data_IF_200747463859
#
_entry.id   IF_200747463859
#
_cell.length_a   1.000
_cell.length_b   1.000
_cell.length_c   1.000
_cell.angle_alpha   90.00
_cell.angle_beta   90.00
_cell.angle_gamma   90.00
#
_symmetry.space_group_name_H-M   'P 1'
#
loop_
_entity.id
_entity.type
_entity.pdbx_description
1 polymer ?
2 non-polymer ?
3 water ?
#
# COMPACT_ATOMS: atom_id res chain seq x y z
N UNK A 11 -2.94 -1.06 23.24
CA UNK A 11 -4.28 -1.03 22.67
C UNK A 11 -5.34 -0.70 23.71
N UNK A 12 -6.13 0.34 23.45
CA UNK A 12 -7.28 0.60 24.30
C UNK A 12 -8.30 -0.52 24.14
N UNK A 13 -8.91 -0.91 25.26
CA UNK A 13 -9.98 -1.89 25.27
C UNK A 13 -11.30 -1.12 25.16
N UNK A 14 -12.09 -1.44 24.13
CA UNK A 14 -13.36 -0.77 23.90
C UNK A 14 -14.46 -1.69 24.41
N UNK A 15 -15.46 -1.11 25.05
CA UNK A 15 -16.61 -1.89 25.47
C UNK A 15 -17.55 -2.15 24.30
N UNK A 16 -18.18 -3.33 24.24
CA UNK A 16 -19.06 -3.61 23.08
C UNK A 16 -20.22 -2.66 22.93
N UNK A 17 -20.74 -2.11 24.02
CA UNK A 17 -21.87 -1.21 23.93
C UNK A 17 -21.52 0.08 23.19
N UNK A 18 -20.23 0.38 23.03
CA UNK A 18 -19.80 1.55 22.30
C UNK A 18 -19.64 1.31 20.80
N UNK A 19 -19.87 0.08 20.34
CA UNK A 19 -19.67 -0.28 18.94
C UNK A 19 -20.98 -0.74 18.34
N UNK A 20 -21.27 -0.25 17.14
CA UNK A 20 -22.43 -0.68 16.37
C UNK A 20 -21.97 -1.08 14.97
N UNK A 21 -22.12 -2.36 14.63
CA UNK A 21 -21.82 -2.83 13.28
C UNK A 21 -23.01 -2.54 12.37
N UNK A 22 -22.73 -1.99 11.19
CA UNK A 22 -23.77 -1.50 10.29
C UNK A 22 -23.82 -2.29 8.99
N UNK A 23 -22.72 -2.37 8.25
CA UNK A 23 -22.71 -3.06 6.98
C UNK A 23 -21.43 -3.87 6.86
N UNK A 24 -21.53 -5.02 6.21
CA UNK A 24 -20.35 -5.81 5.88
C UNK A 24 -19.62 -5.12 4.74
N UNK A 25 -18.31 -4.98 4.88
CA UNK A 25 -17.48 -4.39 3.84
C UNK A 25 -16.38 -5.33 3.37
N UNK A 26 -16.25 -6.51 3.96
CA UNK A 26 -15.23 -7.45 3.54
C UNK A 26 -15.28 -8.70 4.40
N UNK A 27 -14.30 -9.56 4.20
CA UNK A 27 -14.14 -10.77 4.99
C UNK A 27 -12.78 -10.78 5.67
N UNK A 28 -12.72 -11.48 6.80
CA UNK A 28 -11.47 -11.62 7.55
C UNK A 28 -11.02 -13.06 7.65
N UNK A 29 -10.00 -13.33 8.46
CA UNK A 29 -9.48 -14.69 8.59
C UNK A 29 -10.56 -15.64 9.06
N UNK A 30 -11.40 -15.20 9.99
CA UNK A 30 -12.48 -16.00 10.56
C UNK A 30 -13.54 -15.08 11.17
N UNK A 31 -14.23 -14.35 10.32
CA UNK A 31 -15.17 -13.32 10.71
C UNK A 31 -15.18 -12.24 9.65
N UNK A 32 -16.26 -11.50 9.62
CA UNK A 32 -16.42 -10.45 8.64
C UNK A 32 -15.74 -9.16 9.09
N UNK A 33 -15.64 -8.22 8.17
CA UNK A 33 -15.20 -6.86 8.44
C UNK A 33 -16.39 -5.95 8.16
N UNK A 34 -16.65 -5.03 9.08
CA UNK A 34 -17.82 -4.19 9.04
C UNK A 34 -17.42 -2.72 9.00
N UNK A 35 -18.31 -1.90 8.45
CA UNK A 35 -18.35 -0.47 8.75
C UNK A 35 -19.30 -0.27 9.92
N UNK A 36 -18.96 0.64 10.82
CA UNK A 36 -19.81 0.92 11.95
C UNK A 36 -19.56 2.29 12.54
N UNK A 37 -20.06 2.48 13.76
CA UNK A 37 -19.87 3.70 14.52
C UNK A 37 -19.31 3.37 15.90
N UNK A 38 -18.48 4.28 16.41
CA UNK A 38 -17.86 4.14 17.72
C UNK A 38 -18.20 5.36 18.56
N UNK A 39 -18.79 5.13 19.74
CA UNK A 39 -19.16 6.21 20.64
C UNK A 39 -17.98 6.66 21.50
N UNK A 45 -20.85 13.11 17.73
CA UNK A 45 -20.44 12.34 18.89
C UNK A 45 -19.88 10.97 18.48
N UNK A 46 -20.47 10.37 17.45
CA UNK A 46 -20.08 9.04 17.00
C UNK A 46 -19.08 9.16 15.85
N UNK A 47 -18.06 8.33 15.90
CA UNK A 47 -16.99 8.31 14.89
C UNK A 47 -17.18 7.06 14.03
N UNK A 48 -17.19 7.18 12.71
CA UNK A 48 -17.29 5.97 11.88
C UNK A 48 -16.01 5.15 11.99
N UNK A 49 -16.16 3.83 11.90
CA UNK A 49 -15.02 2.93 12.12
C UNK A 49 -15.12 1.70 11.24
N UNK A 50 -13.98 1.05 11.04
CA UNK A 50 -13.91 -0.27 10.46
C UNK A 50 -13.68 -1.27 11.59
N UNK A 51 -14.37 -2.41 11.50
CA UNK A 51 -14.44 -3.40 12.57
C UNK A 51 -14.20 -4.77 11.94
N UNK A 52 -13.15 -5.45 12.37
CA UNK A 52 -12.86 -6.83 11.99
C UNK A 52 -13.14 -7.71 13.20
N UNK A 53 -13.95 -8.75 13.00
CA UNK A 53 -14.36 -9.63 14.09
C UNK A 53 -13.66 -10.98 13.99
N UNK A 54 -13.52 -11.64 15.15
CA UNK A 54 -13.08 -13.04 15.24
C UNK A 54 -14.23 -13.83 15.84
N UNK A 55 -14.89 -14.64 15.00
CA UNK A 55 -16.16 -15.25 15.34
C UNK A 55 -15.98 -16.60 16.04
N UNK A 56 -17.08 -17.07 16.66
CA UNK A 56 -17.03 -18.25 17.51
C UNK A 56 -16.48 -19.44 16.73
N UNK A 57 -15.66 -20.24 17.40
CA UNK A 57 -15.00 -21.38 16.79
C UNK A 57 -13.60 -21.11 16.31
N UNK A 58 -13.13 -19.86 16.37
CA UNK A 58 -11.77 -19.56 15.96
C UNK A 58 -10.80 -20.49 16.67
N UNK A 59 -9.67 -20.75 16.01
CA UNK A 59 -8.68 -21.67 16.51
C UNK A 59 -7.69 -20.94 17.40
N UNK A 60 -6.84 -21.71 18.08
CA UNK A 60 -5.78 -21.09 18.86
C UNK A 60 -4.90 -20.21 17.98
N UNK A 61 -4.42 -20.75 16.86
CA UNK A 61 -3.55 -19.95 15.99
C UNK A 61 -4.26 -18.69 15.53
N UNK A 62 -5.56 -18.80 15.23
CA UNK A 62 -6.31 -17.64 14.77
C UNK A 62 -6.38 -16.58 15.85
N UNK A 63 -6.52 -17.00 17.11
CA UNK A 63 -6.56 -16.05 18.21
C UNK A 63 -5.21 -15.37 18.39
N UNK A 64 -4.12 -16.14 18.27
CA UNK A 64 -2.79 -15.56 18.43
C UNK A 64 -2.51 -14.54 17.33
N UNK A 65 -2.84 -14.88 16.09
CA UNK A 65 -2.63 -13.97 14.97
C UNK A 65 -3.52 -12.74 15.08
N UNK A 66 -4.75 -12.92 15.57
CA UNK A 66 -5.68 -11.82 15.71
C UNK A 66 -5.21 -10.84 16.77
N UNK A 67 -5.04 -11.33 18.00
CA UNK A 67 -4.59 -10.47 19.07
C UNK A 67 -3.17 -9.96 18.82
N UNK A 68 -2.32 -10.76 18.16
CA UNK A 68 -1.03 -10.26 17.74
C UNK A 68 -1.15 -9.09 16.78
N UNK A 69 -2.02 -9.22 15.77
CA UNK A 69 -2.27 -8.12 14.86
C UNK A 69 -2.70 -6.88 15.62
N UNK A 70 -3.67 -7.03 16.52
CA UNK A 70 -4.13 -5.89 17.31
C UNK A 70 -2.99 -5.27 18.09
N UNK A 71 -2.13 -6.11 18.67
CA UNK A 71 -1.00 -5.61 19.43
C UNK A 71 -0.06 -4.76 18.60
N UNK A 72 0.39 -5.28 17.46
CA UNK A 72 1.33 -4.50 16.65
C UNK A 72 0.68 -3.20 16.20
N UNK A 73 -0.60 -3.27 15.81
CA UNK A 73 -1.32 -2.08 15.34
C UNK A 73 -1.37 -1.00 16.42
N UNK A 74 -1.56 -1.42 17.68
CA UNK A 74 -1.53 -0.47 18.77
C UNK A 74 -0.18 0.15 19.00
N UNK A 75 0.88 -0.54 18.56
CA UNK A 75 2.22 0.03 18.63
C UNK A 75 2.44 1.11 17.58
N UNK A 76 1.72 1.04 16.47
CA UNK A 76 1.97 1.96 15.37
C UNK A 76 1.26 3.28 15.62
N UNK A 77 2.04 4.37 15.57
CA UNK A 77 1.49 5.71 15.72
C UNK A 77 2.22 6.56 14.68
N UNK A 78 1.66 6.61 13.47
CA UNK A 78 2.28 7.35 12.39
C UNK A 78 1.17 7.86 11.48
N UNK A 79 1.39 9.05 10.93
CA UNK A 79 0.42 9.73 10.10
C UNK A 79 0.02 8.92 8.88
N UNK A 80 0.89 8.01 8.43
CA UNK A 80 0.67 7.26 7.20
C UNK A 80 0.49 5.78 7.47
N UNK A 81 0.05 5.43 8.67
CA UNK A 81 -0.28 4.07 9.05
C UNK A 81 -1.68 4.09 9.65
N UNK A 82 -2.54 3.17 9.19
CA UNK A 82 -3.91 3.10 9.68
C UNK A 82 -3.89 3.15 11.20
N UNK A 83 -4.79 3.92 11.78
CA UNK A 83 -4.83 4.15 13.23
C UNK A 83 -5.79 3.17 13.90
N UNK A 84 -5.30 2.47 14.92
CA UNK A 84 -6.15 1.58 15.69
C UNK A 84 -6.94 2.43 16.69
N UNK A 85 -8.26 2.28 16.67
CA UNK A 85 -9.07 2.93 17.69
C UNK A 85 -9.15 2.11 18.97
N UNK A 86 -9.11 0.79 18.85
CA UNK A 86 -9.21 -0.05 20.01
C UNK A 86 -9.47 -1.49 19.63
N UNK A 87 -9.63 -2.30 20.68
CA UNK A 87 -9.83 -3.72 20.55
C UNK A 87 -10.91 -4.15 21.53
N UNK A 88 -11.69 -5.14 21.13
CA UNK A 88 -12.55 -5.90 22.03
C UNK A 88 -11.92 -7.28 22.16
N UNK A 89 -11.29 -7.53 23.31
CA UNK A 89 -10.74 -8.83 23.64
C UNK A 89 -11.42 -9.50 24.82
N UNK A 90 -12.14 -8.75 25.65
CA UNK A 90 -12.75 -9.29 26.86
C UNK A 90 -14.11 -9.92 26.64
N UNK A 91 -14.72 -9.70 25.47
CA UNK A 91 -16.02 -10.23 25.13
C UNK A 91 -15.92 -10.85 23.74
N UNK A 92 -16.92 -11.67 23.40
CA UNK A 92 -16.99 -12.31 22.10
C UNK A 92 -18.20 -11.77 21.34
N UNK A 93 -18.12 -11.58 20.02
CA UNK A 93 -16.92 -11.75 19.19
C UNK A 93 -15.85 -10.71 19.52
N UNK A 94 -14.57 -11.11 19.44
CA UNK A 94 -13.49 -10.15 19.52
C UNK A 94 -13.39 -9.29 18.28
N UNK A 95 -12.83 -8.09 18.46
CA UNK A 95 -12.89 -7.02 17.48
C UNK A 95 -11.59 -6.24 17.44
N UNK A 96 -11.17 -5.90 16.23
CA UNK A 96 -10.17 -4.87 15.95
C UNK A 96 -10.91 -3.71 15.29
N UNK A 97 -10.72 -2.51 15.84
CA UNK A 97 -11.50 -1.35 15.42
C UNK A 97 -10.52 -0.26 15.01
N UNK A 98 -10.61 0.19 13.77
CA UNK A 98 -9.74 1.23 13.26
C UNK A 98 -10.57 2.42 12.81
N UNK A 99 -9.89 3.54 12.56
CA UNK A 99 -10.52 4.64 11.84
C UNK A 99 -11.08 4.12 10.52
N UNK A 100 -12.09 4.84 10.03
CA UNK A 100 -12.70 4.58 8.72
C UNK A 100 -12.23 5.64 7.74
N UNK A 101 -11.96 5.23 6.51
CA UNK A 101 -11.43 6.10 5.48
C UNK A 101 -12.46 6.13 4.33
N UNK A 102 -13.19 7.25 4.21
CA UNK A 102 -14.36 7.25 3.33
C UNK A 102 -14.00 7.14 1.84
N UNK A 103 -12.79 7.54 1.46
CA UNK A 103 -12.37 7.38 0.08
C UNK A 103 -11.89 5.96 -0.23
N UNK A 104 -11.70 5.12 0.78
CA UNK A 104 -11.45 3.71 0.59
C UNK A 104 -10.05 3.40 0.08
N UNK A 105 -9.93 2.28 -0.61
CA UNK A 105 -8.62 1.80 -1.03
C UNK A 105 -8.10 2.55 -2.25
N UNK A 106 -6.79 2.74 -2.25
CA UNK A 106 -6.14 3.62 -3.21
C UNK A 106 -6.30 3.13 -4.64
N UNK A 107 -6.26 1.81 -4.85
CA UNK A 107 -6.30 1.30 -6.21
C UNK A 107 -7.64 1.65 -6.85
N UNK A 108 -8.73 1.31 -6.18
CA UNK A 108 -10.06 1.61 -6.70
C UNK A 108 -10.27 3.13 -6.77
N UNK A 109 -9.74 3.85 -5.79
CA UNK A 109 -9.85 5.32 -5.78
C UNK A 109 -9.25 5.91 -7.05
N UNK A 110 -8.00 5.55 -7.37
CA UNK A 110 -7.35 6.14 -8.54
C UNK A 110 -8.05 5.76 -9.83
N UNK A 111 -8.55 4.52 -9.93
CA UNK A 111 -9.14 4.08 -11.18
C UNK A 111 -10.47 4.78 -11.44
N UNK A 112 -11.15 5.21 -10.37
CA UNK A 112 -12.41 5.94 -10.45
C UNK A 112 -12.19 7.44 -10.57
N UNK A 113 -10.95 7.90 -10.46
CA UNK A 113 -10.60 9.32 -10.56
C UNK A 113 -9.47 9.53 -11.55
N UNK A 114 -9.56 8.86 -12.70
CA UNK A 114 -8.50 8.88 -13.70
C UNK A 114 -8.21 10.31 -14.16
N UNK A 115 -6.95 10.73 -14.03
CA UNK A 115 -6.52 12.05 -14.49
C UNK A 115 -6.92 13.24 -13.65
N UNK A 116 -7.59 13.04 -12.51
CA UNK A 116 -8.17 14.14 -11.76
C UNK A 116 -7.18 14.87 -10.85
N UNK A 117 -5.94 14.41 -10.75
CA UNK A 117 -5.00 15.03 -9.82
C UNK A 117 -3.77 15.57 -10.52
N UNK A 118 -3.08 16.48 -9.82
CA UNK A 118 -1.84 17.04 -10.32
C UNK A 118 -0.69 16.07 -10.07
N UNK A 119 0.40 16.26 -10.81
CA UNK A 119 1.58 15.44 -10.56
C UNK A 119 2.05 15.64 -9.12
N UNK A 120 1.95 16.87 -8.60
CA UNK A 120 2.40 17.10 -7.24
C UNK A 120 1.53 16.36 -6.22
N UNK A 121 0.21 16.29 -6.46
CA UNK A 121 -0.65 15.51 -5.58
C UNK A 121 -0.28 14.03 -5.60
N UNK A 122 0.02 13.50 -6.79
CA UNK A 122 0.35 12.08 -6.89
C UNK A 122 1.66 11.78 -6.16
N UNK A 123 2.70 12.58 -6.42
CA UNK A 123 3.98 12.37 -5.75
C UNK A 123 3.82 12.53 -4.26
N UNK A 124 2.94 13.45 -3.83
CA UNK A 124 2.71 13.61 -2.40
C UNK A 124 2.11 12.37 -1.77
N UNK A 125 1.20 11.70 -2.48
CA UNK A 125 0.65 10.46 -1.94
C UNK A 125 1.74 9.41 -1.79
N UNK A 126 2.71 9.41 -2.73
CA UNK A 126 3.82 8.46 -2.65
C UNK A 126 4.76 8.79 -1.50
N UNK A 127 5.05 10.07 -1.29
CA UNK A 127 5.85 10.50 -0.15
C UNK A 127 5.23 9.98 1.15
N UNK A 128 3.91 10.09 1.25
CA UNK A 128 3.22 9.61 2.44
C UNK A 128 3.34 8.10 2.60
N UNK A 129 3.07 7.36 1.54
CA UNK A 129 3.21 5.90 1.61
C UNK A 129 4.63 5.54 2.03
N UNK A 130 5.62 6.21 1.42
CA UNK A 130 7.03 5.95 1.73
C UNK A 130 7.33 6.21 3.21
N UNK A 131 6.79 7.31 3.75
CA UNK A 131 7.01 7.64 5.16
C UNK A 131 6.42 6.57 6.08
N UNK A 132 5.22 6.09 5.78
CA UNK A 132 4.67 4.98 6.55
C UNK A 132 5.52 3.73 6.44
N UNK A 133 6.02 3.45 5.25
CA UNK A 133 6.86 2.26 5.06
C UNK A 133 8.20 2.41 5.76
N UNK A 134 8.79 3.60 5.77
CA UNK A 134 10.03 3.80 6.54
C UNK A 134 9.80 3.53 8.00
N UNK A 135 8.65 3.97 8.51
CA UNK A 135 8.31 3.74 9.91
C UNK A 135 8.16 2.23 10.17
N UNK A 136 7.42 1.55 9.31
CA UNK A 136 7.27 0.09 9.51
C UNK A 136 8.62 -0.61 9.47
N UNK A 137 9.46 -0.27 8.49
CA UNK A 137 10.74 -0.95 8.35
C UNK A 137 11.63 -0.67 9.56
N UNK A 138 11.65 0.59 10.00
CA UNK A 138 12.40 0.95 11.20
C UNK A 138 11.89 0.22 12.43
N UNK A 139 10.57 0.00 12.53
CA UNK A 139 10.00 -0.78 13.63
C UNK A 139 10.24 -2.28 13.48
N UNK A 140 10.96 -2.70 12.45
CA UNK A 140 11.21 -4.10 12.16
C UNK A 140 9.93 -4.85 11.80
N UNK A 141 8.99 -4.19 11.14
CA UNK A 141 7.78 -4.82 10.63
C UNK A 141 7.93 -4.98 9.12
N UNK A 142 7.97 -6.22 8.63
CA UNK A 142 7.99 -6.48 7.19
C UNK A 142 6.55 -6.66 6.72
N UNK A 143 6.13 -5.83 5.75
CA UNK A 143 4.73 -5.81 5.32
C UNK A 143 4.35 -7.06 4.54
N UNK A 144 5.09 -7.36 3.48
CA UNK A 144 4.99 -8.53 2.62
C UNK A 144 3.85 -8.41 1.60
N UNK A 145 2.93 -7.45 1.75
CA UNK A 145 1.75 -7.33 0.88
C UNK A 145 1.49 -5.87 0.50
N UNK A 146 2.54 -5.11 0.26
CA UNK A 146 2.40 -3.70 -0.08
C UNK A 146 1.89 -3.56 -1.52
N UNK A 147 0.79 -2.83 -1.67
CA UNK A 147 0.09 -2.71 -2.94
C UNK A 147 -0.95 -1.62 -2.75
N UNK A 148 -1.36 -1.02 -3.87
CA UNK A 148 -2.37 0.04 -3.76
C UNK A 148 -3.63 -0.47 -3.08
N UNK A 149 -3.96 -1.76 -3.26
CA UNK A 149 -5.19 -2.31 -2.69
C UNK A 149 -5.18 -2.29 -1.16
N UNK A 150 -4.00 -2.26 -0.54
CA UNK A 150 -3.85 -2.21 0.91
C UNK A 150 -3.51 -0.82 1.43
N UNK A 151 -3.78 0.21 0.65
CA UNK A 151 -3.56 1.58 1.11
C UNK A 151 -4.92 2.27 1.11
N UNK A 152 -5.22 2.94 2.21
CA UNK A 152 -6.46 3.67 2.37
C UNK A 152 -6.19 5.16 2.23
N UNK A 153 -7.20 5.89 1.74
CA UNK A 153 -7.08 7.33 1.50
C UNK A 153 -8.14 8.08 2.31
N UNK A 154 -7.71 9.12 3.03
CA UNK A 154 -8.66 9.91 3.81
C UNK A 154 -9.08 11.15 3.02
N UNK A 155 -9.91 11.99 3.65
CA UNK A 155 -10.46 13.15 2.98
C UNK A 155 -9.43 14.26 2.75
N UNK A 156 -8.23 14.12 3.31
CA UNK A 156 -7.14 15.04 3.04
C UNK A 156 -6.18 14.51 1.98
N UNK A 157 -6.55 13.45 1.27
CA UNK A 157 -5.70 12.73 0.32
C UNK A 157 -4.51 12.05 1.00
N UNK A 158 -4.55 11.88 2.32
CA UNK A 158 -3.46 11.23 3.04
C UNK A 158 -3.57 9.73 2.91
N UNK A 159 -2.45 9.07 2.61
CA UNK A 159 -2.40 7.64 2.37
C UNK A 159 -1.96 6.93 3.64
N UNK A 160 -2.76 5.99 4.10
CA UNK A 160 -2.48 5.18 5.27
C UNK A 160 -2.19 3.75 4.83
N UNK A 161 -0.96 3.28 5.10
CA UNK A 161 -0.64 1.89 4.85
C UNK A 161 -1.48 1.00 5.76
N UNK A 162 -2.06 -0.06 5.19
CA UNK A 162 -2.91 -1.00 5.89
C UNK A 162 -2.55 -2.41 5.42
N UNK A 163 -3.28 -3.41 5.91
CA UNK A 163 -3.17 -4.77 5.38
C UNK A 163 -4.50 -5.48 5.59
N UNK A 164 -5.18 -5.78 4.50
CA UNK A 164 -6.48 -6.41 4.54
C UNK A 164 -6.40 -7.91 4.33
N UNK A 165 -5.23 -8.45 4.05
CA UNK A 165 -5.08 -9.86 3.71
C UNK A 165 -4.96 -10.06 2.21
N UNK A 166 -4.92 -11.33 1.84
CA UNK A 166 -4.85 -11.69 0.42
C UNK A 166 -6.25 -11.82 -0.17
N UNK A 185 -1.89 -14.80 -3.96
CA UNK A 185 -0.48 -14.43 -3.82
C UNK A 185 -0.16 -13.33 -4.84
N UNK A 186 0.34 -12.18 -4.36
CA UNK A 186 0.52 -11.03 -5.27
C UNK A 186 1.86 -11.03 -5.99
N UNK A 187 2.03 -12.02 -6.89
CA UNK A 187 3.30 -12.21 -7.60
C UNK A 187 3.79 -10.91 -8.22
N UNK A 188 2.87 -10.17 -8.85
CA UNK A 188 3.29 -8.98 -9.60
C UNK A 188 3.80 -7.87 -8.71
N UNK A 189 3.48 -7.89 -7.42
CA UNK A 189 3.94 -6.89 -6.48
C UNK A 189 5.17 -7.34 -5.70
N UNK A 190 5.58 -8.59 -5.85
CA UNK A 190 6.55 -9.18 -4.96
C UNK A 190 7.94 -9.28 -5.60
N UNK A 191 8.95 -9.07 -4.77
CA UNK A 191 10.33 -9.11 -5.20
C UNK A 191 10.78 -10.52 -5.59
N UNK A 192 11.75 -10.62 -6.52
CA UNK A 192 12.15 -11.97 -6.97
C UNK A 192 12.60 -12.89 -5.85
N UNK A 193 13.27 -12.38 -4.82
CA UNK A 193 13.80 -13.28 -3.79
C UNK A 193 12.68 -13.76 -2.85
N UNK A 194 11.66 -12.93 -2.65
CA UNK A 194 10.49 -13.32 -1.87
C UNK A 194 9.68 -14.38 -2.61
N UNK A 195 9.50 -14.19 -3.92
CA UNK A 195 8.90 -15.25 -4.74
C UNK A 195 9.75 -16.51 -4.69
N UNK A 196 11.02 -16.40 -5.11
CA UNK A 196 11.82 -17.61 -5.32
C UNK A 196 11.98 -18.40 -4.03
N UNK A 197 12.42 -17.75 -2.95
CA UNK A 197 12.75 -18.52 -1.75
C UNK A 197 12.21 -17.90 -0.46
N UNK A 198 11.16 -17.09 -0.56
CA UNK A 198 10.38 -16.58 0.57
C UNK A 198 11.20 -15.68 1.46
N UNK A 199 12.16 -14.93 0.89
CA UNK A 199 12.94 -13.98 1.67
C UNK A 199 12.22 -12.65 1.63
N UNK A 200 11.36 -12.43 2.61
CA UNK A 200 10.61 -11.20 2.78
C UNK A 200 11.35 -10.28 3.75
N UNK A 201 11.70 -9.08 3.29
CA UNK A 201 12.38 -8.10 4.12
C UNK A 201 11.91 -6.72 3.70
N UNK A 202 12.37 -5.69 4.40
CA UNK A 202 12.03 -4.34 3.96
C UNK A 202 12.62 -4.02 2.60
N UNK A 203 13.62 -4.78 2.13
CA UNK A 203 14.11 -4.59 0.77
C UNK A 203 13.16 -5.19 -0.26
N UNK A 204 12.46 -6.29 0.06
CA UNK A 204 11.41 -6.76 -0.82
C UNK A 204 10.18 -5.86 -0.74
N UNK A 205 9.92 -5.25 0.42
CA UNK A 205 8.90 -4.21 0.48
C UNK A 205 9.24 -3.02 -0.40
N UNK A 206 10.53 -2.67 -0.54
CA UNK A 206 10.90 -1.57 -1.44
C UNK A 206 10.53 -1.90 -2.87
N UNK A 207 10.77 -3.13 -3.30
CA UNK A 207 10.35 -3.52 -4.64
C UNK A 207 8.86 -3.30 -4.82
N UNK A 208 8.04 -3.81 -3.89
CA UNK A 208 6.61 -3.56 -3.91
C UNK A 208 6.29 -2.07 -3.96
N UNK A 209 7.04 -1.28 -3.20
CA UNK A 209 6.80 0.17 -3.22
C UNK A 209 7.02 0.72 -4.63
N UNK A 210 8.08 0.27 -5.31
CA UNK A 210 8.24 0.62 -6.72
C UNK A 210 7.00 0.33 -7.55
N UNK A 211 6.43 -0.86 -7.40
CA UNK A 211 5.18 -1.16 -8.11
C UNK A 211 4.08 -0.19 -7.70
N UNK A 212 3.95 0.09 -6.41
CA UNK A 212 2.94 1.06 -5.95
C UNK A 212 3.16 2.41 -6.61
N UNK A 213 4.41 2.86 -6.68
CA UNK A 213 4.75 4.08 -7.42
C UNK A 213 4.16 4.04 -8.82
N UNK A 214 4.26 2.89 -9.51
CA UNK A 214 3.77 2.79 -10.87
C UNK A 214 2.24 2.75 -10.89
N UNK A 215 1.64 2.09 -9.90
CA UNK A 215 0.19 2.10 -9.79
C UNK A 215 -0.34 3.52 -9.62
N UNK A 216 0.34 4.32 -8.81
CA UNK A 216 -0.14 5.66 -8.56
C UNK A 216 -0.01 6.51 -9.82
N UNK A 217 1.19 6.55 -10.41
CA UNK A 217 1.34 7.40 -11.58
C UNK A 217 0.54 6.95 -12.80
N UNK A 218 0.05 5.70 -12.85
CA UNK A 218 -0.83 5.26 -13.93
C UNK A 218 -2.31 5.32 -13.57
N UNK A 219 -2.64 5.78 -12.37
CA UNK A 219 -4.03 5.82 -11.89
C UNK A 219 -4.62 4.42 -11.82
N UNK A 220 -3.84 3.51 -11.24
CA UNK A 220 -4.36 2.19 -10.93
C UNK A 220 -4.34 1.18 -12.03
N UNK A 221 -3.47 1.33 -13.01
CA UNK A 221 -3.35 0.27 -14.01
C UNK A 221 -2.86 -1.02 -13.38
N UNK A 222 -3.23 -2.12 -14.00
CA UNK A 222 -2.75 -3.42 -13.56
C UNK A 222 -1.29 -3.58 -13.97
N UNK A 223 -0.35 -3.78 -13.02
CA UNK A 223 1.04 -4.00 -13.40
C UNK A 223 1.17 -5.15 -14.41
N UNK A 224 1.96 -4.92 -15.46
CA UNK A 224 2.28 -5.92 -16.50
C UNK A 224 1.06 -6.29 -17.33
N UNK A 225 -0.03 -5.54 -17.18
CA UNK A 225 -1.27 -5.72 -17.93
C UNK A 225 -1.65 -7.19 -17.97
N UNK A 226 -1.84 -7.74 -19.16
CA UNK A 226 -2.43 -9.07 -19.22
C UNK A 226 -1.42 -10.20 -19.03
N UNK A 227 -0.14 -9.91 -18.80
CA UNK A 227 0.82 -10.99 -18.65
C UNK A 227 0.40 -11.92 -17.51
N UNK A 228 0.65 -13.22 -17.68
CA UNK A 228 0.35 -14.19 -16.64
C UNK A 228 1.37 -14.06 -15.50
N UNK A 229 1.07 -14.68 -14.36
CA UNK A 229 2.04 -14.66 -13.27
C UNK A 229 3.37 -15.24 -13.73
N UNK A 230 3.34 -16.33 -14.50
CA UNK A 230 4.60 -16.91 -14.98
C UNK A 230 5.29 -15.98 -15.97
N UNK A 231 4.52 -15.35 -16.87
CA UNK A 231 5.11 -14.40 -17.82
C UNK A 231 5.75 -13.22 -17.09
N UNK A 232 5.15 -12.77 -15.99
CA UNK A 232 5.77 -11.68 -15.25
C UNK A 232 7.11 -12.11 -14.67
N UNK A 233 7.14 -13.26 -13.99
CA UNK A 233 8.40 -13.73 -13.40
C UNK A 233 9.48 -13.89 -14.47
N UNK A 234 9.12 -14.44 -15.62
CA UNK A 234 10.08 -14.67 -16.69
C UNK A 234 10.60 -13.36 -17.27
N UNK A 235 9.72 -12.38 -17.45
CA UNK A 235 10.15 -11.07 -17.94
C UNK A 235 11.11 -10.42 -16.95
N UNK A 236 10.75 -10.43 -15.66
CA UNK A 236 11.65 -9.87 -14.66
C UNK A 236 13.00 -10.56 -14.71
N UNK A 237 12.99 -11.88 -14.66
CA UNK A 237 14.27 -12.60 -14.65
C UNK A 237 15.05 -12.34 -15.94
N UNK A 238 14.35 -12.15 -17.06
CA UNK A 238 15.00 -11.82 -18.32
C UNK A 238 15.48 -10.38 -18.38
N UNK A 239 15.15 -9.57 -17.37
CA UNK A 239 15.65 -8.21 -17.28
C UNK A 239 14.67 -7.12 -17.65
N UNK A 240 13.47 -7.45 -18.12
CA UNK A 240 12.51 -6.42 -18.47
C UNK A 240 11.92 -5.78 -17.22
N UNK A 241 11.51 -4.51 -17.36
CA UNK A 241 10.87 -3.79 -16.28
C UNK A 241 9.71 -2.99 -16.86
N UNK A 242 8.76 -2.64 -15.98
CA UNK A 242 7.60 -1.88 -16.40
C UNK A 242 8.03 -0.59 -17.10
N UNK A 243 7.35 -0.19 -18.17
CA UNK A 243 7.73 1.04 -18.89
C UNK A 243 7.21 2.27 -18.16
N UNK A 244 7.71 3.42 -18.58
CA UNK A 244 7.31 4.62 -17.86
C UNK A 244 5.80 4.88 -18.03
N UNK A 245 5.12 5.27 -16.95
CA UNK A 245 3.75 5.78 -17.10
C UNK A 245 3.72 7.04 -17.96
N UNK A 246 2.54 7.35 -18.47
CA UNK A 246 2.36 8.59 -19.21
C UNK A 246 2.51 9.78 -18.28
N UNK A 247 3.13 10.85 -18.79
CA UNK A 247 3.25 12.11 -18.06
C UNK A 247 3.88 11.90 -16.67
N UNK A 248 4.97 11.14 -16.64
CA UNK A 248 5.61 10.77 -15.39
C UNK A 248 6.93 11.50 -15.24
N UNK A 249 7.14 12.23 -14.14
CA UNK A 249 8.44 12.89 -13.92
C UNK A 249 9.59 11.90 -14.08
N UNK A 250 10.62 12.33 -14.82
CA UNK A 250 11.80 11.51 -15.00
C UNK A 250 12.38 11.06 -13.67
N UNK A 251 12.45 11.96 -12.68
CA UNK A 251 13.01 11.57 -11.39
C UNK A 251 12.19 10.46 -10.74
N UNK A 252 10.87 10.48 -10.95
CA UNK A 252 10.01 9.47 -10.34
C UNK A 252 10.21 8.13 -11.03
N UNK A 253 10.30 8.12 -12.36
CA UNK A 253 10.57 6.87 -13.04
C UNK A 253 11.91 6.28 -12.64
N UNK A 254 12.93 7.14 -12.52
CA UNK A 254 14.24 6.68 -12.12
C UNK A 254 14.21 6.03 -10.74
N UNK A 255 13.41 6.59 -9.83
CA UNK A 255 13.33 6.06 -8.48
C UNK A 255 12.64 4.69 -8.47
N UNK A 256 11.49 4.58 -9.14
CA UNK A 256 10.85 3.27 -9.16
C UNK A 256 11.70 2.23 -9.89
N UNK A 257 12.48 2.63 -10.89
CA UNK A 257 13.36 1.67 -11.54
C UNK A 257 14.43 1.16 -10.56
N UNK A 258 14.93 2.02 -9.68
CA UNK A 258 15.93 1.60 -8.70
C UNK A 258 15.34 0.67 -7.67
N UNK A 259 14.04 0.78 -7.38
CA UNK A 259 13.39 -0.14 -6.47
C UNK A 259 13.33 -1.55 -7.04
N UNK A 260 13.46 -1.67 -8.36
CA UNK A 260 13.35 -2.97 -9.02
C UNK A 260 14.71 -3.57 -9.38
N UNK A 261 15.78 -3.14 -8.71
CA UNK A 261 17.06 -3.83 -8.86
C UNK A 261 16.88 -5.30 -8.49
N UNK A 262 17.35 -6.20 -9.35
CA UNK A 262 17.39 -7.61 -9.00
C UNK A 262 18.17 -7.81 -7.69
N UNK A 263 19.35 -7.18 -7.58
CA UNK A 263 20.18 -7.35 -6.40
C UNK A 263 19.56 -6.59 -5.24
N UNK A 264 19.00 -7.32 -4.28
CA UNK A 264 18.35 -6.71 -3.13
C UNK A 264 19.20 -5.60 -2.51
N UNK A 265 20.50 -5.84 -2.37
CA UNK A 265 21.36 -4.90 -1.68
C UNK A 265 21.51 -3.58 -2.43
N UNK A 266 21.18 -3.53 -3.72
CA UNK A 266 21.40 -2.33 -4.50
C UNK A 266 20.18 -1.41 -4.49
N UNK A 267 19.07 -1.86 -3.89
CA UNK A 267 17.85 -1.07 -3.88
C UNK A 267 17.97 0.03 -2.84
N UNK A 268 17.31 1.15 -3.06
CA UNK A 268 17.25 2.18 -2.02
C UNK A 268 16.57 1.64 -0.77
N UNK A 269 16.99 2.18 0.36
CA UNK A 269 16.26 2.02 1.61
C UNK A 269 15.13 3.04 1.65
N UNK A 270 14.10 2.76 2.48
CA UNK A 270 12.97 3.66 2.55
C UNK A 270 13.41 5.05 2.98
N UNK A 271 14.44 5.16 3.83
CA UNK A 271 14.99 6.48 4.17
C UNK A 271 15.44 7.23 2.93
N UNK A 272 16.07 6.53 1.98
CA UNK A 272 16.47 7.16 0.73
C UNK A 272 15.26 7.58 -0.08
N UNK A 273 14.24 6.73 -0.12
CA UNK A 273 13.04 7.01 -0.90
C UNK A 273 12.33 8.24 -0.34
N UNK A 274 12.08 8.26 0.97
CA UNK A 274 11.41 9.40 1.60
C UNK A 274 12.19 10.68 1.30
N UNK A 275 13.49 10.65 1.53
CA UNK A 275 14.30 11.86 1.36
C UNK A 275 14.22 12.38 -0.08
N UNK A 276 14.29 11.48 -1.06
CA UNK A 276 14.20 11.90 -2.45
C UNK A 276 12.82 12.47 -2.77
N UNK A 277 11.76 11.80 -2.30
CA UNK A 277 10.43 12.31 -2.57
C UNK A 277 10.23 13.67 -1.91
N UNK A 278 10.68 13.78 -0.65
CA UNK A 278 10.68 15.06 0.05
C UNK A 278 11.28 16.14 -0.82
N UNK A 279 12.54 15.97 -1.19
CA UNK A 279 13.27 17.00 -1.91
C UNK A 279 12.57 17.35 -3.22
N UNK A 280 11.97 16.35 -3.88
CA UNK A 280 11.28 16.61 -5.13
C UNK A 280 10.07 17.49 -4.93
N UNK A 281 9.24 17.17 -3.92
CA UNK A 281 8.06 17.97 -3.65
C UNK A 281 8.42 19.40 -3.27
N UNK A 282 9.48 19.58 -2.46
CA UNK A 282 9.83 20.89 -1.96
C UNK A 282 10.55 21.76 -2.98
N UNK A 283 11.02 21.16 -4.08
CA UNK A 283 11.54 21.87 -5.24
C UNK A 283 10.72 21.39 -6.44
N UNK A 284 9.46 21.81 -6.54
CA UNK A 284 8.53 21.18 -7.50
C UNK A 284 8.89 21.34 -8.96
N UNK A 285 9.65 22.37 -9.35
CA UNK A 285 10.07 22.42 -10.74
C UNK A 285 10.84 21.16 -11.15
N UNK A 286 11.40 20.46 -10.17
CA UNK A 286 12.13 19.23 -10.42
C UNK A 286 11.25 18.15 -11.04
N UNK A 287 9.94 18.22 -10.82
CA UNK A 287 9.00 17.27 -11.36
C UNK A 287 8.53 17.65 -12.76
N UNK A 288 8.92 18.81 -13.28
CA UNK A 288 8.42 19.23 -14.58
C UNK A 288 9.13 18.52 -15.74
N UNK A 289 10.29 17.94 -15.49
CA UNK A 289 10.99 17.16 -16.52
C UNK A 289 10.43 15.74 -16.56
N UNK A 290 9.90 15.33 -17.71
CA UNK A 290 9.20 14.06 -17.81
C UNK A 290 10.04 13.01 -18.52
N UNK A 291 9.90 11.77 -18.08
CA UNK A 291 10.43 10.64 -18.84
C UNK A 291 9.69 10.52 -20.17
N UNK A 292 10.42 10.11 -21.20
CA UNK A 292 9.81 9.84 -22.49
C UNK A 292 8.85 8.67 -22.35
N UNK A 293 7.66 8.77 -22.97
CA UNK A 293 6.70 7.69 -22.96
C UNK A 293 6.83 6.91 -24.25
N UNK A 294 6.85 5.59 -24.15
CA UNK A 294 7.04 4.74 -25.31
C UNK A 294 5.67 4.45 -25.91
N UNK A 295 5.31 5.05 -27.04
CA UNK A 295 3.96 4.82 -27.58
C UNK A 295 3.79 3.35 -27.95
N UNK A 296 2.67 2.78 -27.53
CA UNK A 296 2.29 1.45 -27.98
C UNK A 296 1.46 1.50 -29.26
N UNK A 297 1.03 2.69 -29.67
CA UNK A 297 0.24 2.90 -30.88
C UNK A 297 0.72 4.17 -31.56
N UNK A 298 0.82 4.11 -32.88
CA UNK A 298 1.17 5.26 -33.69
C UNK A 298 -0.07 5.75 -34.42
N UNK A 299 -0.30 7.06 -34.34
CA UNK A 299 -1.36 7.73 -35.08
C UNK A 299 -0.70 8.83 -35.88
N UNK A 300 -0.78 8.74 -37.21
CA UNK A 300 -0.17 9.69 -38.12
C UNK A 300 -1.27 10.54 -38.74
N UNK A 301 -1.15 11.86 -38.62
CA UNK A 301 -2.07 12.78 -39.28
C UNK A 301 -1.31 13.88 -40.04
X LIG B 1 -10.17 -5.53 5.85
X LIG B 1 -4.28 -4.41 9.77
X LIG B 1 -10.39 -2.25 7.48
X LIG B 1 -8.79 -2.70 9.44
X LIG B 1 -7.50 -2.83 8.94
X LIG B 1 -6.55 -3.59 9.61
X LIG B 1 -5.12 -3.52 9.17
X LIG B 1 -2.16 -5.53 10.07
X LIG B 1 -0.80 -3.32 9.09
X LIG B 1 -2.18 -3.27 9.26
X LIG B 1 -8.22 -4.17 11.24
X LIG B 1 -11.51 -1.28 5.71
X LIG B 1 -12.05 -0.04 5.10
X LIG B 1 -12.76 -0.09 3.91
X LIG B 1 -12.93 2.27 3.93
X LIG B 1 -10.82 -4.69 4.98
X LIG B 1 -11.27 -5.16 3.68
X LIG B 1 -4.75 -2.67 8.38
X LIG B 1 -9.86 -4.80 6.90
X LIG B 1 -0.79 -5.58 9.88
X LIG B 1 -0.11 -4.49 9.39
X LIG B 1 -0.09 -2.15 8.64
X LIG B 1 -6.94 -4.29 10.75
X LIG B 1 -9.17 -3.36 10.61
X LIG B 1 -10.57 -3.26 11.16
X LIG B 1 -10.93 -3.45 5.51
X LIG B 1 -13.21 1.07 3.31
X LIG B 1 -11.82 1.23 5.64
X LIG B 1 -10.32 -3.47 6.76
X LIG B 1 -2.86 -4.38 9.75
X LIG B 1 -9.79 -2.19 8.68
X LIG B 1 0.49 -1.23 8.28
X LIG B 1 -10.98 -1.16 6.96
X LIG B 1 -12.24 2.36 5.07
X LIG B 1 -11.53 -2.38 4.96
#
# INVERSE_FOLDING_TARGET
>A
GDPNQAVLKFTTEIHPSCVTRQKVIGAGEFGEVYKGMLKTSSGKKEVPVAIKTLKAGYTEKQRVDFLGEAGIMGQFSHHNIIRLEGVISKYKPMMIITEYMENGALDKFLREKDGEFSVLQLVGMLRGIAAGMKYLANMNYVHRDLAARNILVNSNLVCKVSDFGLSRVLEDDPEATYTTSGGKIPIRWTAPEAISYRKFTSASDVWSFGIVMWEVMTYGERPYWELSNHEVMKAINDGFRLPTPMDCPSAIYQLMMQCWQQERARRPKFADIVSILDKLIRAPDSLKTLADFDPRVSIRLPSTSG
>B hetero
1 QT1 N1 N3 C4 C5 C6 C7 C8 C10 C13 C15 C17 C20 C21 C22 C24 N C O C1 C11 C12 C14 C16 C18 C19 C2 C23 C25 C3 C9 N2 N4 N5 N6 N7
#
